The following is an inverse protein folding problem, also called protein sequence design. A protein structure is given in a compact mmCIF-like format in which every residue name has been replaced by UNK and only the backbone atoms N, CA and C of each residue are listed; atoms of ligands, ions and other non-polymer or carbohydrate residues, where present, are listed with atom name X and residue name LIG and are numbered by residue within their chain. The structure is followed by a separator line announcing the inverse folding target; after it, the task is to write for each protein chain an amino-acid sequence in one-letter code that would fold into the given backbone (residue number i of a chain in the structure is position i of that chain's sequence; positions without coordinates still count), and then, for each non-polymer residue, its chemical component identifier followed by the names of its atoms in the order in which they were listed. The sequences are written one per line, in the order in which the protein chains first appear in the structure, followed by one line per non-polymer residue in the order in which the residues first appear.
data_IF_483507464826
#
_entry.id   IF_483507464826
#
_cell.length_a   1.000
_cell.length_b   1.000
_cell.length_c   1.000
_cell.angle_alpha   90.00
_cell.angle_beta   90.00
_cell.angle_gamma   90.00
#
_symmetry.space_group_name_H-M   'P 1'
#
loop_
_entity.id
_entity.type
_entity.pdbx_description
1 polymer ?
#
# COMPACT_ATOMS: atom_id res chain seq x y z
N UNK A 1 6.92 18.82 18.82
CA UNK A 1 6.81 17.68 19.82
C UNK A 1 6.52 16.71 18.97
N UNK A 2 6.93 15.28 19.05
CA UNK A 2 6.94 14.44 18.17
C UNK A 2 5.18 13.27 19.44
N UNK A 3 4.92 12.80 18.22
CA UNK A 3 3.66 11.33 18.90
C UNK A 3 4.22 10.93 19.70
N UNK A 4 3.77 10.31 20.70
CA UNK A 4 4.09 9.44 21.63
C UNK A 4 4.80 8.41 21.51
N UNK A 5 5.95 7.77 22.00
CA UNK A 5 6.71 6.79 21.27
C UNK A 5 6.76 5.50 21.77
N UNK A 6 5.31 5.32 22.66
CA UNK A 6 4.82 4.22 23.39
C UNK A 6 5.08 2.64 22.94
N UNK A 7 5.36 2.65 21.39
CA UNK A 7 5.86 1.36 20.53
C UNK A 7 6.84 1.12 20.32
N UNK A 8 7.55 -0.36 20.03
CA UNK A 8 8.73 -0.71 20.02
C UNK A 8 9.27 0.18 18.59
N UNK A 9 10.07 0.75 18.58
CA UNK A 9 11.21 0.68 17.10
C UNK A 9 12.00 0.56 16.99
N UNK A 10 12.71 -1.16 16.62
CA UNK A 10 13.76 -1.14 16.73
C UNK A 10 14.30 -0.81 15.84
N UNK A 11 14.28 -0.01 14.69
CA UNK A 11 15.06 0.16 13.74
C UNK A 11 15.13 1.71 13.65
N UNK A 12 14.64 2.49 14.81
CA UNK A 12 14.78 3.82 15.29
C UNK A 12 15.41 4.15 16.64
N UNK A 13 15.64 2.80 17.84
CA UNK A 13 15.87 3.74 18.85
C UNK A 13 16.79 4.40 19.12
N UNK A 14 18.32 4.25 18.01
CA UNK A 14 19.47 4.85 18.27
C UNK A 14 18.84 6.14 18.47
N UNK A 15 17.85 6.52 17.57
CA UNK A 15 17.76 8.01 16.77
C UNK A 15 16.74 8.45 18.63
N UNK A 16 15.72 7.24 18.86
CA UNK A 16 15.32 8.48 20.15
C UNK A 16 16.04 8.42 21.17
N UNK A 17 17.48 7.51 21.24
CA UNK A 17 17.90 7.79 22.34
C UNK A 17 18.66 9.04 22.41
N UNK A 18 18.96 9.41 20.91
CA UNK A 18 19.97 10.44 20.56
C UNK A 18 19.30 11.90 20.90
N UNK A 19 17.57 11.49 20.52
CA UNK A 19 16.85 12.61 20.58
C UNK A 19 15.96 12.75 22.58
N UNK A 20 16.06 11.79 22.91
CA UNK A 20 16.12 12.01 24.86
C UNK A 20 17.33 12.40 25.38
N UNK A 21 18.80 12.25 24.97
CA UNK A 21 19.59 12.85 25.69
C UNK A 21 19.78 14.44 24.88
N UNK A 22 19.29 14.48 23.71
CA UNK A 22 18.99 16.12 23.86
C UNK A 22 18.16 17.19 24.18
N UNK A 23 17.01 16.24 24.90
CA UNK A 23 16.03 16.50 25.48
C UNK A 23 16.31 16.52 27.22
N UNK A 24 17.23 15.37 27.51
CA UNK A 24 17.75 15.70 28.83
C UNK A 24 18.76 16.66 29.29
N UNK A 25 19.26 17.80 28.30
CA UNK A 25 20.65 18.20 28.33
C UNK A 25 20.17 19.80 27.69
N UNK A 26 18.99 19.78 27.44
CA UNK A 26 18.53 21.21 27.25
C UNK A 26 17.06 21.41 27.62
N UNK A 27 16.84 22.78 28.12
CA UNK A 27 15.72 22.80 28.54
C UNK A 27 14.91 23.10 27.34
N UNK A 28 13.34 22.43 27.70
CA UNK A 28 12.42 23.00 27.08
C UNK A 28 12.18 24.01 26.53
N UNK A 29 12.71 25.40 26.92
CA UNK A 29 12.95 26.19 26.15
C UNK A 29 13.13 26.56 24.92
N UNK A 30 13.90 25.66 24.49
CA UNK A 30 14.91 26.18 23.64
C UNK A 30 14.50 25.09 22.81
N UNK A 31 13.63 24.98 21.98
CA UNK A 31 12.87 23.77 20.95
C UNK A 31 13.74 23.43 20.23
N UNK A 32 14.31 24.35 19.45
CA UNK A 32 15.14 24.55 18.13
C UNK A 32 16.26 23.81 17.93
N UNK A 33 16.87 23.43 19.35
CA UNK A 33 18.24 23.32 19.86
C UNK A 33 17.92 21.68 19.27
N UNK A 34 16.69 20.71 19.38
CA UNK A 34 17.07 19.64 19.02
C UNK A 34 16.33 19.14 17.57
N UNK A 35 16.35 20.02 16.99
CA UNK A 35 16.32 20.28 15.85
C UNK A 35 16.50 18.96 14.42
N UNK A 36 17.92 18.89 15.03
CA UNK A 36 18.87 17.82 13.97
C UNK A 36 18.55 16.65 14.25
N UNK A 37 18.51 15.63 15.82
CA UNK A 37 18.25 14.28 15.94
C UNK A 37 16.32 14.36 15.53
N UNK A 38 15.44 15.33 15.95
CA UNK A 38 14.16 15.41 15.48
C UNK A 38 14.19 15.35 14.28
N UNK A 39 14.99 15.71 13.26
CA UNK A 39 15.19 15.53 11.61
C UNK A 39 15.69 14.23 11.28
N UNK A 40 16.40 13.13 12.21
CA UNK A 40 16.65 12.30 11.92
C UNK A 40 15.89 11.24 12.15
N UNK A 41 15.03 11.49 13.66
CA UNK A 41 14.03 10.76 14.09
C UNK A 41 12.88 10.91 12.76
N UNK A 42 12.18 11.92 12.10
CA UNK A 42 11.41 12.04 11.34
C UNK A 42 11.26 11.19 9.93
N UNK A 43 13.50 11.45 9.40
CA UNK A 43 13.39 10.25 8.64
C UNK A 43 13.52 9.05 9.04
N UNK A 44 13.95 8.18 10.21
CA UNK A 44 13.32 7.22 10.56
C UNK A 44 12.28 6.55 10.61
N UNK A 45 11.41 7.17 10.98
CA UNK A 45 9.63 6.49 11.16
C UNK A 45 9.55 6.95 9.84
N UNK A 46 9.81 7.47 8.60
CA UNK A 46 9.34 7.13 7.12
C UNK A 46 10.11 6.05 6.71
N UNK A 47 11.06 5.61 6.63
CA UNK A 47 11.72 4.49 6.52
C UNK A 47 11.31 3.13 6.85
N UNK A 48 10.95 3.18 8.31
CA UNK A 48 10.50 2.36 8.82
C UNK A 48 8.88 2.11 8.52
N UNK A 49 7.72 3.03 8.87
CA UNK A 49 6.63 2.85 8.12
C UNK A 49 6.68 2.57 6.45
N UNK A 50 7.57 3.12 5.73
CA UNK A 50 7.20 2.39 4.53
C UNK A 50 8.03 0.65 4.32
N UNK A 51 8.36 0.35 4.91
CA UNK A 51 9.07 -0.93 5.00
C UNK A 51 7.78 -1.74 5.50
N UNK A 52 7.13 -1.19 6.64
CA UNK A 52 5.90 -2.19 7.55
C UNK A 52 4.56 -1.86 6.33
N UNK A 53 4.63 -0.75 5.30
CA UNK A 53 3.67 -0.84 4.69
C UNK A 53 4.11 -1.53 3.37
N UNK A 54 4.98 -1.66 3.29
CA UNK A 54 5.43 -2.50 1.71
C UNK A 54 5.66 -4.16 2.20
N UNK A 55 5.61 -4.39 3.33
CA UNK A 55 5.30 -5.84 4.08
C UNK A 55 4.07 -6.16 4.52
N UNK A 56 2.65 -5.60 4.63
CA UNK A 56 1.44 -5.43 4.55
C UNK A 56 0.70 -5.42 3.24
N UNK A 57 1.52 -4.79 2.51
CA UNK A 57 0.74 -4.64 1.21
C UNK A 57 0.86 -5.78 0.01
N UNK A 58 2.61 -6.34 0.37
CA UNK A 58 3.23 -7.19 -0.35
C UNK A 58 1.89 -8.48 -1.01
N UNK A 59 0.90 -8.86 0.09
CA UNK A 59 -0.06 -9.55 -0.28
C UNK A 59 -1.54 -9.15 -0.94
N UNK A 60 -1.55 -8.09 -0.84
CA UNK A 60 -2.12 -7.62 -0.88
C UNK A 60 -3.25 -7.36 -2.24
N UNK A 61 -2.70 -7.49 -3.38
CA UNK A 61 -3.20 -7.56 -4.67
C UNK A 61 -3.90 -8.73 -5.08
N UNK A 62 -2.89 -10.07 -4.13
CA UNK A 62 -3.34 -11.49 -4.21
C UNK A 62 -4.46 -11.57 -3.64
N UNK A 63 -4.72 -11.35 -2.08
CA UNK A 63 -6.00 -11.71 -1.80
C UNK A 63 -7.32 -10.96 -2.07
N UNK A 64 -7.09 -9.54 -2.72
CA UNK A 64 -8.08 -8.85 -3.50
C UNK A 64 -8.32 -9.68 -4.20
N UNK A 65 -7.35 -10.31 -5.43
CA UNK A 65 -7.86 -11.25 -6.60
C UNK A 65 -8.52 -12.16 -6.45
N UNK A 66 -8.23 -13.01 -4.95
CA UNK A 66 -8.97 -14.21 -4.24
C UNK A 66 -10.22 -13.87 -3.62
N UNK A 67 -10.60 -12.60 -3.15
CA UNK A 67 -11.62 -11.91 -2.55
C UNK A 67 -12.98 -11.73 -3.75
N UNK A 68 -12.33 -10.98 -4.71
CA UNK A 68 -13.14 -10.31 -6.15
C UNK A 68 -13.39 -11.14 -6.86
N UNK A 69 -12.84 -12.86 -6.92
CA UNK A 69 -12.66 -14.11 -7.41
C UNK A 69 -14.02 -15.05 -6.83
N UNK A 70 -13.92 -15.01 -5.84
CA UNK A 70 -14.83 -15.88 -4.89
C UNK A 70 -16.41 -15.19 -4.74
N UNK A 71 -16.18 -13.68 -5.01
CA UNK A 71 -17.36 -12.53 -5.09
C UNK A 71 -17.95 -12.58 -6.27
N UNK A 72 -17.35 -12.73 -7.44
CA UNK A 72 -17.88 -13.50 -8.94
C UNK A 72 -18.26 -14.55 -8.83
N UNK A 73 -17.91 -15.90 -8.10
CA UNK A 73 -18.54 -17.04 -8.05
C UNK A 73 -19.77 -17.05 -7.37
N UNK A 74 -19.74 -16.39 -6.33
CA UNK A 74 -21.33 -15.90 -5.44
C UNK A 74 -21.99 -15.51 -6.11
N UNK A 75 -22.13 -14.48 -6.87
CA UNK A 75 -22.81 -13.87 -7.75
C UNK A 75 -22.93 -14.54 -9.15
N UNK A 76 -22.71 -15.84 -8.96
CA UNK A 76 -22.79 -16.89 -10.10
C UNK A 76 -22.86 -15.93 -11.80
N UNK A 77 -21.61 -14.88 -11.75
CA UNK A 77 -20.94 -14.85 -13.02
C UNK A 77 -19.79 -15.77 -12.96
N UNK A 78 -19.87 -16.97 -13.93
CA UNK A 78 -18.88 -17.80 -13.62
C UNK A 78 -18.18 -17.81 -15.12
N UNK A 79 -18.54 -16.98 -15.61
CA UNK A 79 -17.85 -17.05 -17.07
C UNK A 79 -17.24 -15.19 -17.06
N UNK A 80 -15.80 -15.42 -17.40
CA UNK A 80 -15.57 -13.58 -18.53
C UNK A 80 -16.32 -13.02 -19.18
N UNK A 81 -16.14 -11.89 -19.31
CA UNK A 81 -16.90 -11.40 -20.32
C UNK A 81 -16.30 -11.46 -22.33
N UNK A 82 -14.97 -12.28 -22.37
CA UNK A 82 -14.64 -12.98 -23.33
C UNK A 82 -15.02 -14.49 -23.60
N UNK A 83 -15.32 -15.30 -22.64
CA UNK A 83 -15.94 -16.09 -22.99
C UNK A 83 -17.61 -16.38 -22.78
N UNK A 84 -18.01 -14.95 -21.97
CA UNK A 84 -19.47 -14.85 -23.16
C UNK A 84 -19.44 -14.55 -24.08
N UNK A 85 -18.34 -13.58 -24.48
CA UNK A 85 -18.30 -13.09 -26.00
C UNK A 85 -18.44 -14.34 -27.08
N UNK A 86 -17.75 -15.27 -26.63
CA UNK A 86 -17.36 -16.44 -27.56
C UNK A 86 -18.51 -17.35 -27.41
N UNK A 87 -19.42 -17.36 -26.77
CA UNK A 87 -20.21 -17.85 -26.89
C UNK A 87 -21.85 -17.66 -27.75
N UNK A 88 -21.37 -16.14 -27.13
CA UNK A 88 -22.74 -15.03 -27.98
C UNK A 88 -22.98 -15.20 -29.30
N UNK A 89 -24.00 -15.66 -29.77
CA UNK A 89 -23.97 -15.74 -31.34
C UNK A 89 -24.26 -14.64 -31.96
N UNK A 90 -25.26 -13.76 -31.62
CA UNK A 90 -24.95 -12.31 -32.18
C UNK A 90 -23.73 -11.50 -32.47
N UNK A 91 -22.93 -11.65 -31.10
CA UNK A 91 -21.28 -11.30 -31.56
C UNK A 91 -20.47 -11.57 -32.17
N UNK A 92 -20.64 -12.78 -32.54
CA UNK A 92 -20.10 -13.57 -33.84
C UNK A 92 -20.44 -13.63 -35.22
N UNK A 93 -21.43 -13.62 -35.24
CA UNK A 93 -22.19 -12.96 -36.45
C UNK A 93 -21.68 -11.16 -36.66
N UNK A 94 -22.20 -10.91 -36.02
CA UNK A 94 -21.53 -9.04 -36.21
C UNK A 94 -19.78 -9.04 -36.39
N UNK A 95 -19.21 -10.19 -35.65
CA UNK A 95 -17.65 -9.86 -36.41
C UNK A 95 -17.54 -10.94 -37.45
N UNK A 96 -17.85 -11.57 -37.99
CA UNK A 96 -18.08 -12.38 -39.15
C UNK A 96 -18.80 -10.99 -40.52
N UNK A 97 -19.61 -10.55 -40.16
CA UNK A 97 -20.05 -9.57 -40.78
C UNK A 97 -18.82 -8.63 -41.28
N UNK A 98 -18.64 -7.84 -39.96
CA UNK A 98 -17.34 -7.14 -40.09
C UNK A 98 -15.67 -7.15 -41.07
N UNK A 99 -15.71 -8.72 -40.84
CA UNK A 99 -14.43 -9.38 -41.41
C UNK A 99 -15.05 -9.66 -43.03
N UNK A 100 -16.06 -9.79 -43.30
CA UNK A 100 -16.64 -9.62 -44.96
C UNK A 100 -16.86 -8.27 -45.40
N UNK A 101 -16.94 -7.51 -44.38
CA UNK A 101 -17.41 -5.82 -45.04
C UNK A 101 -15.94 -5.15 -45.08
N UNK A 102 -14.66 -5.34 -44.46
CA UNK A 102 -13.54 -5.14 -45.02
C UNK A 102 -12.32 -5.23 -46.19
N UNK A 103 -13.09 -5.86 -47.13
CA UNK A 103 -12.11 -6.41 -48.23
C UNK A 103 -13.04 -5.43 -49.32
#
# INVERSE_FOLDING_TARGET
MHPPLDRPHPDCQEVIDALNLCHAQNSKVFFWRCNKPKHQLDNCFKLEKQRLLKEATKDFKQTRGKEDGLMMEALGQSMSFQEYLAKDKQYLKAKQQKTASGN
#
